data_IF_835810294638
#
_entry.id   IF_835810294638
#
_cell.length_a   1.000
_cell.length_b   1.000
_cell.length_c   1.000
_cell.angle_alpha   90.00
_cell.angle_beta   90.00
_cell.angle_gamma   90.00
#
_symmetry.space_group_name_H-M   'P 1'
#
loop_
_entity.id
_entity.type
_entity.pdbx_description
1 polymer ?
#
# COMPACT_ATOMS: atom_id res chain seq x y z
N UNK A 1 19.72 -27.14 -28.64
CA UNK A 1 20.40 -26.14 -28.21
C UNK A 1 19.27 -25.83 -27.42
N UNK A 2 18.82 -26.62 -26.01
CA UNK A 2 17.33 -25.84 -25.32
C UNK A 2 18.27 -25.29 -24.75
N UNK A 3 17.63 -23.70 -24.80
CA UNK A 3 18.35 -22.25 -23.86
C UNK A 3 16.98 -22.79 -22.53
N UNK A 4 17.76 -22.99 -21.06
CA UNK A 4 17.45 -23.32 -19.94
C UNK A 4 17.17 -21.59 -19.66
N UNK A 5 15.29 -21.38 -19.38
CA UNK A 5 15.33 -20.39 -18.73
C UNK A 5 15.53 -20.03 -17.62
N UNK A 6 15.83 -19.11 -16.41
CA UNK A 6 16.05 -19.36 -15.25
C UNK A 6 14.92 -18.50 -14.85
N UNK A 7 13.89 -19.53 -14.57
CA UNK A 7 12.67 -19.09 -13.95
C UNK A 7 12.39 -20.16 -12.68
N UNK A 8 13.47 -19.58 -11.96
CA UNK A 8 13.04 -19.99 -10.38
C UNK A 8 12.88 -18.84 -9.78
N UNK A 9 11.93 -18.06 -9.71
CA UNK A 9 11.09 -17.47 -8.91
C UNK A 9 10.41 -17.94 -7.88
N UNK A 10 11.53 -17.64 -6.75
CA UNK A 10 11.21 -18.59 -5.84
C UNK A 10 12.27 -18.50 -4.50
N UNK A 11 12.80 -17.81 -4.22
CA UNK A 11 13.27 -17.48 -3.35
C UNK A 11 12.71 -17.39 -2.09
N UNK A 12 11.85 -18.59 -1.33
CA UNK A 12 11.16 -18.52 -0.33
C UNK A 12 11.72 -17.88 0.76
N UNK A 13 11.80 -16.97 0.91
CA UNK A 13 12.05 -15.98 2.19
C UNK A 13 11.86 -17.02 3.65
N UNK A 14 12.60 -17.27 4.31
CA UNK A 14 12.72 -17.89 5.65
C UNK A 14 11.07 -17.39 5.97
N UNK A 15 11.12 -18.10 7.41
CA UNK A 15 9.96 -18.08 7.98
C UNK A 15 10.12 -16.69 8.64
N UNK A 16 11.28 -16.12 9.37
CA UNK A 16 11.44 -15.30 9.76
C UNK A 16 11.48 -14.05 8.67
N UNK A 17 11.81 -13.75 7.80
CA UNK A 17 11.93 -12.72 6.46
C UNK A 17 10.31 -12.43 6.03
N UNK A 18 9.58 -13.54 6.06
CA UNK A 18 8.12 -13.57 5.87
C UNK A 18 7.38 -12.73 7.27
N UNK A 19 7.76 -13.74 8.49
CA UNK A 19 7.17 -12.64 9.56
C UNK A 19 7.40 -11.16 9.45
N UNK A 20 8.73 -10.89 9.06
CA UNK A 20 9.65 -9.47 9.17
C UNK A 20 8.64 -8.31 8.09
N UNK A 21 8.30 -8.99 6.85
CA UNK A 21 7.04 -8.25 5.95
C UNK A 21 6.13 -8.36 6.40
N UNK A 22 5.01 -9.46 7.05
CA UNK A 22 4.00 -9.57 7.27
C UNK A 22 3.67 -8.00 8.17
N UNK A 23 4.78 -8.14 9.36
CA UNK A 23 4.49 -6.94 10.61
C UNK A 23 5.11 -5.76 9.18
N UNK A 24 6.16 -5.44 8.96
CA UNK A 24 5.86 -4.30 8.06
C UNK A 24 4.17 -3.97 7.43
N UNK A 25 4.10 -4.95 6.62
CA UNK A 25 2.80 -4.71 5.73
C UNK A 25 1.33 -4.44 6.96
N UNK A 26 1.19 -4.61 8.17
CA UNK A 26 0.66 -4.93 9.20
C UNK A 26 0.61 -3.52 9.81
N UNK A 27 1.95 -2.93 9.73
CA UNK A 27 2.06 -1.61 10.11
C UNK A 27 1.96 -0.39 9.53
N UNK A 28 1.74 -0.62 8.05
CA UNK A 28 1.81 0.50 6.72
C UNK A 28 -0.39 0.17 7.49
N UNK A 29 -0.67 -0.84 6.94
CA UNK A 29 -2.14 -0.83 7.07
C UNK A 29 -2.68 -0.07 8.45
N UNK A 30 -1.96 -0.61 9.26
CA UNK A 30 -2.95 0.13 10.83
C UNK A 30 -2.53 1.50 10.59
N UNK A 31 -1.73 2.55 10.01
CA UNK A 31 -1.43 3.51 9.87
C UNK A 31 -2.46 4.18 9.15
N UNK A 32 -2.62 3.42 7.58
CA UNK A 32 -3.68 4.16 7.16
C UNK A 32 -4.89 3.81 7.49
N UNK A 33 -5.55 3.23 8.23
CA UNK A 33 -6.66 2.91 8.85
C UNK A 33 -6.77 4.15 10.17
N UNK A 34 -6.25 4.20 10.57
CA UNK A 34 -5.89 5.57 11.72
C UNK A 34 -5.60 6.79 10.94
N UNK A 35 -5.45 7.09 9.88
CA UNK A 35 -5.19 7.88 8.93
C UNK A 35 -6.73 8.30 8.53
N UNK A 36 -7.66 6.90 7.85
CA UNK A 36 -9.03 7.18 7.56
C UNK A 36 -9.70 7.24 8.99
N UNK A 37 -9.57 7.06 9.81
CA UNK A 37 -10.43 7.49 11.07
C UNK A 37 -10.39 8.80 11.46
N UNK A 38 -9.18 9.51 11.27
CA UNK A 38 -9.00 11.04 11.46
C UNK A 38 -9.36 11.63 10.65
N UNK A 39 -9.17 11.47 9.46
CA UNK A 39 -10.12 11.52 8.20
C UNK A 39 -11.49 12.07 8.25
N UNK A 40 -12.36 10.66 9.03
CA UNK A 40 -13.56 10.32 8.62
C UNK A 40 -14.17 11.29 10.38
N UNK A 41 -13.51 11.10 11.45
CA UNK A 41 -13.94 12.17 12.35
C UNK A 41 -14.17 13.63 11.91
N UNK A 42 -13.63 13.73 11.53
CA UNK A 42 -13.61 15.12 10.64
C UNK A 42 -15.01 14.55 9.61
N UNK A 43 -16.59 14.94 10.06
CA UNK A 43 -17.62 14.49 9.14
C UNK A 43 -17.31 15.90 8.02
N UNK A 44 -17.44 15.36 6.65
CA UNK A 44 -17.37 16.05 5.68
C UNK A 44 -18.54 17.18 5.97
N UNK A 45 -18.78 17.76 6.52
CA UNK A 45 -20.41 18.69 6.75
C UNK A 45 -20.16 19.83 5.45
N UNK A 46 -18.63 19.98 4.79
CA UNK A 46 -19.34 19.75 3.62
C UNK A 46 -18.86 19.27 2.53
N UNK A 47 -19.06 19.12 1.50
CA UNK A 47 -19.01 17.99 0.33
C UNK A 47 -17.87 18.74 -0.23
N UNK A 48 -16.36 17.97 -0.17
CA UNK A 48 -15.18 18.28 -0.37
C UNK A 48 -15.31 18.00 -1.58
N UNK A 49 -14.68 19.40 -2.63
CA UNK A 49 -15.23 19.20 -4.11
C UNK A 49 -14.51 18.52 -4.93
N UNK A 50 -15.42 17.73 -5.55
CA UNK A 50 -14.86 16.48 -6.59
C UNK A 50 -13.50 16.90 -7.43
N UNK A 51 -12.62 17.60 -7.45
CA UNK A 51 -11.65 17.87 -8.10
C UNK A 51 -10.30 17.80 -6.54
N UNK A 52 -10.82 18.07 -5.18
CA UNK A 52 -10.44 18.11 -4.03
C UNK A 52 -10.14 16.41 -3.68
N UNK A 53 -10.84 15.46 -3.97
CA UNK A 53 -11.15 14.40 -3.56
C UNK A 53 -10.45 13.52 -4.56
N UNK A 54 -10.81 14.03 -5.89
CA UNK A 54 -9.83 13.63 -7.34
C UNK A 54 -8.05 13.83 -7.26
N UNK A 55 -8.06 14.77 -6.68
CA UNK A 55 -6.56 15.45 -6.46
C UNK A 55 -5.83 14.42 -5.49
N UNK A 56 -6.65 14.05 -4.31
CA UNK A 56 -5.95 12.92 -3.36
C UNK A 56 -5.87 11.91 -3.37
N UNK A 57 -7.01 11.28 -4.04
CA UNK A 57 -6.82 10.00 -4.57
C UNK A 57 -5.61 9.69 -5.81
N UNK A 58 -5.04 10.45 -6.69
CA UNK A 58 -4.11 11.12 -7.36
C UNK A 58 -2.85 10.40 -6.46
N UNK A 59 -2.59 11.25 -5.79
CA UNK A 59 -2.01 11.25 -4.64
C UNK A 59 -1.34 10.54 -4.74
N UNK A 60 -2.26 9.42 -3.16
CA UNK A 60 -2.71 8.58 -2.85
C UNK A 60 -2.08 7.24 -3.99
N UNK A 61 -2.55 7.36 -4.97
CA UNK A 61 -1.91 6.34 -6.08
C UNK A 61 -0.80 6.40 -5.99
N UNK A 62 -0.04 7.83 -6.66
CA UNK A 62 1.28 8.19 -6.74
C UNK A 62 2.17 7.46 -6.12
N UNK A 63 1.93 7.62 -4.36
CA UNK A 63 2.68 7.20 -3.49
C UNK A 63 2.40 5.73 -3.16
N UNK A 64 1.65 4.90 -3.62
CA UNK A 64 1.88 3.30 -3.49
C UNK A 64 2.25 3.04 -5.16
N UNK A 65 2.48 3.44 -6.17
CA UNK A 65 3.62 3.29 -6.82
C UNK A 65 5.22 3.42 -6.54
N UNK A 66 5.65 4.72 -5.72
CA UNK A 66 6.32 4.80 -5.57
C UNK A 66 6.71 4.05 -4.78
N UNK A 67 6.03 3.01 -4.03
CA UNK A 67 6.39 1.94 -2.53
C UNK A 67 6.78 0.72 -3.14
N UNK A 68 6.44 0.47 -4.54
CA UNK A 68 6.28 -0.62 -5.32
C UNK A 68 4.94 -1.80 -5.25
N UNK A 69 3.68 -1.08 -4.37
CA UNK A 69 3.03 -1.45 -4.22
C UNK A 69 1.51 -1.40 -5.47
#
# INVERSE_FOLDING_TARGET
MTQSHPDESGAVLGPDARLDRLEAQVATLAEAVRVLVRGLENIPSQDVPPEEAARGARLAHELLLSQGL
#
